data_IF_888248552069
#
_entry.id   IF_888248552069
#
_cell.length_a   1.000
_cell.length_b   1.000
_cell.length_c   1.000
_cell.angle_alpha   90.00
_cell.angle_beta   90.00
_cell.angle_gamma   90.00
#
_symmetry.space_group_name_H-M   'P 1'
#
loop_
_entity.id
_entity.type
_entity.pdbx_description
1 polymer ?
#
# COMPACT_ATOMS: atom_id res chain seq x y z
N UNK A 1 14.77 1.60 -8.95
CA UNK A 1 15.04 2.51 -8.88
C UNK A 1 14.96 2.92 -7.27
N UNK A 2 15.91 3.31 -6.96
CA UNK A 2 16.46 2.93 -5.42
C UNK A 2 15.59 4.41 -4.34
N UNK A 3 15.52 3.85 -3.07
CA UNK A 3 15.02 4.84 -2.24
C UNK A 3 15.55 5.72 -1.90
N UNK A 4 16.93 6.10 -2.50
CA UNK A 4 17.78 7.01 -2.45
C UNK A 4 17.45 7.81 -3.35
N UNK A 5 17.01 7.56 -4.68
CA UNK A 5 17.10 8.29 -5.89
C UNK A 5 15.92 9.05 -5.79
N UNK A 6 15.13 8.42 -5.64
CA UNK A 6 13.59 8.70 -4.83
C UNK A 6 13.22 10.04 -3.88
N UNK A 7 14.08 10.08 -3.13
CA UNK A 7 14.60 11.17 -2.48
C UNK A 7 15.42 12.31 -3.00
N UNK A 8 15.71 12.37 -3.58
CA UNK A 8 15.74 13.44 -4.41
C UNK A 8 15.48 14.86 -3.83
N UNK A 9 16.07 16.45 -3.71
CA UNK A 9 15.89 16.84 -2.38
C UNK A 9 14.28 17.09 -2.21
N UNK A 10 14.33 16.66 -0.77
CA UNK A 10 13.14 16.73 -0.92
C UNK A 10 12.38 17.96 -0.79
N UNK A 11 11.34 18.76 -1.23
CA UNK A 11 11.05 19.70 -1.53
C UNK A 11 9.79 20.35 -0.32
N UNK A 12 9.31 21.38 0.49
CA UNK A 12 8.59 21.85 1.36
C UNK A 12 7.82 22.46 1.25
N UNK A 13 6.31 22.74 1.31
CA UNK A 13 5.77 23.68 1.30
C UNK A 13 5.76 24.56 2.61
N UNK A 14 6.06 26.24 3.03
CA UNK A 14 6.49 26.68 3.67
C UNK A 14 5.54 27.73 3.63
N UNK A 15 5.25 27.77 5.08
CA UNK A 15 4.42 29.58 5.74
C UNK A 15 5.37 30.25 5.94
N UNK A 16 4.59 31.59 5.55
CA UNK A 16 4.80 33.23 5.50
C UNK A 16 6.15 32.99 6.59
N UNK A 17 6.22 32.63 7.66
CA UNK A 17 7.31 32.49 8.88
C UNK A 17 8.57 31.62 8.40
N UNK A 18 8.54 31.11 7.54
CA UNK A 18 9.41 30.12 7.11
C UNK A 18 9.14 28.61 7.57
N UNK A 19 8.35 28.29 8.22
CA UNK A 19 7.81 26.89 8.83
C UNK A 19 7.46 26.28 8.16
N UNK A 20 8.03 25.00 7.81
CA UNK A 20 7.82 23.87 6.70
C UNK A 20 6.56 23.33 7.30
N UNK A 21 5.47 23.21 6.58
CA UNK A 21 4.00 22.86 6.94
C UNK A 21 4.26 21.07 6.24
N UNK A 22 4.79 20.96 4.90
CA UNK A 22 4.34 19.52 4.49
C UNK A 22 5.36 19.40 3.46
N UNK A 23 5.71 18.27 3.07
CA UNK A 23 6.76 17.46 2.01
C UNK A 23 5.99 17.26 0.76
N UNK A 24 6.67 17.97 -0.35
CA UNK A 24 6.42 17.95 -1.87
C UNK A 24 6.81 16.92 -2.39
N UNK A 25 5.94 16.35 -3.42
CA UNK A 25 6.76 15.08 -3.74
C UNK A 25 6.02 15.08 -5.38
N UNK A 26 7.22 14.68 -6.40
CA UNK A 26 6.48 14.88 -7.56
C UNK A 26 5.13 13.39 -7.41
N UNK A 27 3.93 13.67 -8.30
CA UNK A 27 2.84 12.83 -8.52
C UNK A 27 2.87 11.08 -8.66
N UNK A 28 4.25 10.82 -9.59
CA UNK A 28 4.58 9.83 -9.67
C UNK A 28 5.44 8.85 -8.51
N UNK A 29 6.28 10.42 -7.93
CA UNK A 29 7.06 9.79 -6.75
C UNK A 29 6.27 9.07 -5.49
N UNK A 30 4.92 9.94 -5.53
CA UNK A 30 4.09 9.78 -4.70
C UNK A 30 3.22 8.67 -4.43
N UNK A 31 2.77 8.30 -6.07
CA UNK A 31 2.17 6.83 -6.26
C UNK A 31 3.33 5.62 -6.08
N UNK A 32 4.40 5.93 -6.17
CA UNK A 32 5.45 4.66 -6.30
C UNK A 32 5.91 4.43 -4.22
N UNK A 33 5.63 5.27 -3.67
CA UNK A 33 6.41 5.81 -2.18
C UNK A 33 4.76 4.85 -1.43
N UNK A 34 3.64 5.59 -1.80
CA UNK A 34 2.10 4.58 -1.71
C UNK A 34 2.19 3.11 -1.88
N UNK A 35 2.26 2.87 -3.28
CA UNK A 35 2.20 1.38 -3.43
C UNK A 35 3.36 0.29 -2.63
N UNK A 36 4.70 0.99 -2.60
CA UNK A 36 5.41 0.47 -1.94
C UNK A 36 5.08 -0.08 -0.19
N UNK A 37 4.25 0.99 0.48
CA UNK A 37 3.59 1.29 1.39
C UNK A 37 2.40 0.09 1.98
N UNK A 38 1.82 -0.07 0.96
CA UNK A 38 0.89 -1.17 0.33
C UNK A 38 1.39 -2.21 0.48
N UNK A 39 2.43 -2.67 -0.07
CA UNK A 39 3.15 -4.10 -0.71
C UNK A 39 3.36 -4.34 0.88
N UNK A 40 4.06 -3.60 2.31
CA UNK A 40 4.29 -4.37 2.89
C UNK A 40 3.36 -3.96 4.16
N UNK A 41 2.28 -3.57 4.14
CA UNK A 41 1.06 -3.87 4.76
C UNK A 41 0.10 -5.08 4.44
N UNK A 42 0.27 -5.45 3.25
CA UNK A 42 -0.57 -6.87 2.56
C UNK A 42 0.74 -7.75 2.91
N UNK A 43 2.07 -7.67 2.97
CA UNK A 43 2.83 -8.93 3.05
C UNK A 43 2.67 -9.10 4.65
N UNK A 44 2.70 -8.05 5.69
CA UNK A 44 2.70 -8.07 6.94
C UNK A 44 1.05 -9.04 7.58
N UNK A 45 -0.44 -8.79 6.76
CA UNK A 45 -1.50 -8.88 7.28
C UNK A 45 -1.52 -10.77 6.58
N UNK A 46 -1.03 -11.05 5.52
CA UNK A 46 -0.39 -12.61 5.32
C UNK A 46 0.37 -12.62 5.67
N UNK A 47 1.07 -12.21 6.26
CA UNK A 47 1.73 -13.32 7.70
C UNK A 47 1.21 -13.26 8.86
N UNK A 48 0.74 -12.40 9.38
CA UNK A 48 -0.43 -12.48 10.24
C UNK A 48 -1.32 -13.65 9.74
N UNK A 49 -1.98 -13.59 9.03
CA UNK A 49 -2.84 -14.42 8.57
C UNK A 49 -2.29 -15.59 9.11
N UNK A 50 -1.33 -16.37 8.51
CA UNK A 50 -0.60 -17.43 8.05
C UNK A 50 -0.69 -18.03 9.46
N UNK A 51 -0.24 -16.92 10.22
CA UNK A 51 0.32 -17.17 11.87
C UNK A 51 -0.68 -17.41 12.49
N UNK A 52 -2.65 -16.46 12.23
CA UNK A 52 -3.03 -16.89 13.45
C UNK A 52 -3.98 -18.08 12.77
N UNK A 53 -3.79 -19.24 12.27
CA UNK A 53 -4.23 -20.25 11.71
C UNK A 53 -5.62 -20.26 11.04
N UNK A 54 -5.84 -18.84 10.41
CA UNK A 54 -7.23 -18.91 9.73
C UNK A 54 -7.67 -20.25 8.68
N UNK A 55 -8.83 -20.47 8.05
CA UNK A 55 -9.51 -21.28 7.22
C UNK A 55 -8.92 -21.05 6.08
N UNK A 56 -7.61 -21.63 5.27
CA UNK A 56 -7.11 -21.82 3.99
C UNK A 56 -8.08 -22.12 2.88
N UNK A 57 -8.92 -21.49 2.03
CA UNK A 57 -9.35 -22.29 1.04
C UNK A 57 -8.64 -22.28 -0.30
N UNK A 58 -9.02 -23.18 -0.84
CA UNK A 58 -8.43 -23.15 -2.55
C UNK A 58 -9.03 -21.99 -2.94
N UNK A 59 -8.49 -21.26 -4.06
CA UNK A 59 -9.17 -20.05 -5.13
C UNK A 59 -10.30 -20.60 -5.72
N UNK A 60 -10.58 -21.75 -6.32
CA UNK A 60 -11.40 -22.13 -7.07
C UNK A 60 -13.10 -22.29 -6.04
N UNK A 61 -12.87 -22.65 -4.91
CA UNK A 61 -13.87 -23.17 -4.21
C UNK A 61 -14.58 -21.61 -3.49
N UNK A 62 -13.36 -20.70 -3.16
CA UNK A 62 -13.86 -19.16 -2.35
C UNK A 62 -14.71 -18.60 -4.01
N UNK A 63 -14.08 -18.30 -5.08
CA UNK A 63 -14.99 -18.30 -5.83
C UNK A 63 -16.34 -18.32 -6.69
N UNK A 64 -16.53 -20.20 -6.17
CA UNK A 64 -17.82 -20.92 -6.25
C UNK A 64 -18.73 -20.06 -5.31
N UNK A 65 -18.39 -20.12 -4.16
CA UNK A 65 -18.95 -19.58 -2.67
C UNK A 65 -19.80 -18.18 -3.10
N UNK A 66 -18.40 -17.23 -3.72
CA UNK A 66 -18.49 -15.89 -3.91
C UNK A 66 -19.97 -15.90 -4.73
N UNK A 67 -19.95 -16.33 -6.13
CA UNK A 67 -20.55 -16.72 -6.98
C UNK A 67 -22.40 -17.01 -6.91
N UNK A 68 -22.05 -18.23 -5.97
CA UNK A 68 -23.27 -18.72 -5.35
C UNK A 68 -24.46 -17.64 -4.68
N UNK A 69 -23.38 -16.61 -4.15
CA UNK A 69 -23.88 -15.52 -3.53
C UNK A 69 -24.81 -14.13 -4.55
N UNK A 70 -24.22 -14.80 -5.07
CA UNK A 70 -24.81 -13.14 -6.76
C UNK A 70 -23.51 -12.07 -6.77
N UNK A 71 -22.13 -12.30 -6.11
CA UNK A 71 -21.14 -11.82 -6.24
C UNK A 71 -20.34 -12.14 -7.63
N UNK A 72 -19.87 -10.97 -8.42
CA UNK A 72 -18.98 -11.06 -9.42
C UNK A 72 -17.80 -11.31 -9.47
N UNK A 73 -17.33 -12.36 -9.07
CA UNK A 73 -15.56 -12.44 -8.73
C UNK A 73 -15.12 -13.42 -10.16
#
# INVERSE_FOLDING_TARGET
>A
MNITELLRPTQFLVDAGGDRKSVVFDYVQWKEILTLLEDIEDSNEIHHLRNAGEEVVPWRQAKAELRSEGINV
#
